data_IF_032382436334
#
_entry.id   IF_032382436334
#
_cell.length_a   1.000
_cell.length_b   1.000
_cell.length_c   1.000
_cell.angle_alpha   90.00
_cell.angle_beta   90.00
_cell.angle_gamma   90.00
#
_symmetry.space_group_name_H-M   'P 1'
#
loop_
_entity.id
_entity.type
_entity.pdbx_description
1 polymer ?
#
# COMPACT_ATOMS: atom_id res chain seq x y z
N UNK A 1 2.09 -13.69 12.49
CA UNK A 1 3.12 -12.66 12.38
C UNK A 1 3.34 -12.04 14.06
N UNK A 2 2.76 -12.62 15.06
CA UNK A 2 2.58 -12.48 16.47
C UNK A 2 4.01 -11.63 16.86
N UNK A 3 4.74 -12.61 16.55
CA UNK A 3 6.05 -12.11 16.88
C UNK A 3 6.87 -10.90 16.59
N UNK A 4 6.14 -10.68 15.02
CA UNK A 4 6.40 -9.08 15.07
C UNK A 4 5.70 -8.17 16.09
N UNK A 5 4.40 -8.06 15.55
CA UNK A 5 3.58 -7.52 16.95
C UNK A 5 3.63 -7.12 17.76
N UNK A 6 4.08 -8.41 19.11
CA UNK A 6 4.40 -8.66 20.33
C UNK A 6 6.05 -8.43 20.18
N UNK A 7 6.88 -7.96 19.96
CA UNK A 7 7.95 -8.81 20.22
C UNK A 7 9.25 -7.66 19.01
N UNK A 8 8.51 -7.31 18.19
CA UNK A 8 9.07 -6.26 17.16
C UNK A 8 10.66 -7.31 16.24
N UNK A 9 9.93 -8.44 16.37
CA UNK A 9 10.91 -9.91 15.83
C UNK A 9 10.66 -9.57 14.43
N UNK A 10 11.99 -9.15 13.84
CA UNK A 10 12.38 -9.24 12.42
C UNK A 10 11.66 -10.53 11.39
N UNK A 11 11.79 -10.50 10.72
CA UNK A 11 11.72 -12.22 9.77
C UNK A 11 12.91 -12.50 9.59
N UNK A 12 14.08 -11.82 9.79
CA UNK A 12 15.56 -12.56 9.72
C UNK A 12 15.75 -13.00 11.22
N UNK A 13 15.49 -12.22 12.39
CA UNK A 13 15.57 -12.87 13.95
C UNK A 13 14.49 -13.90 14.23
N UNK A 14 13.34 -13.87 13.26
CA UNK A 14 12.64 -15.10 13.59
C UNK A 14 12.96 -16.74 13.06
N UNK A 15 13.92 -15.74 11.42
CA UNK A 15 14.71 -17.24 10.85
C UNK A 15 15.11 -17.53 11.19
N UNK A 16 16.39 -16.72 12.05
CA UNK A 16 17.36 -17.13 12.82
C UNK A 16 17.46 -17.74 13.91
N UNK A 17 15.93 -17.72 14.78
CA UNK A 17 15.73 -18.65 15.47
C UNK A 17 15.23 -20.04 15.06
N UNK A 18 14.71 -20.25 14.21
CA UNK A 18 14.46 -21.36 13.41
C UNK A 18 15.94 -21.92 12.80
N UNK A 19 16.57 -21.75 12.66
CA UNK A 19 18.27 -22.34 12.79
C UNK A 19 18.66 -22.82 13.89
N UNK A 20 18.58 -22.19 15.27
CA UNK A 20 19.19 -22.43 15.60
C UNK A 20 17.95 -23.53 17.04
N UNK A 21 17.31 -23.35 16.62
CA UNK A 21 16.13 -24.35 17.32
C UNK A 21 16.29 -25.94 16.28
N UNK A 22 16.37 -25.77 15.23
CA UNK A 22 16.61 -27.10 14.18
C UNK A 22 17.76 -27.77 14.48
N UNK A 23 18.87 -26.63 14.58
CA UNK A 23 19.97 -27.36 15.24
C UNK A 23 20.94 -26.67 16.23
N UNK A 24 20.78 -26.86 17.24
CA UNK A 24 21.34 -26.04 18.28
C UNK A 24 22.43 -26.27 18.91
N UNK A 25 23.58 -27.31 17.91
CA UNK A 25 25.10 -27.73 18.20
C UNK A 25 25.81 -26.82 17.07
N UNK A 26 24.72 -26.72 15.76
CA UNK A 26 25.54 -26.20 14.13
C UNK A 26 24.25 -25.16 13.79
N UNK A 27 24.09 -23.98 14.09
CA UNK A 27 23.30 -23.55 13.53
C UNK A 27 23.34 -22.99 12.05
N UNK A 28 24.29 -23.07 11.76
CA UNK A 28 24.92 -22.31 10.66
C UNK A 28 25.12 -23.23 9.59
N UNK A 29 24.97 -24.76 9.97
CA UNK A 29 24.67 -25.99 9.20
C UNK A 29 23.63 -26.14 8.91
N UNK A 30 22.69 -25.34 8.76
CA UNK A 30 20.91 -25.44 8.41
C UNK A 30 20.78 -24.86 7.30
N UNK A 31 20.43 -25.31 6.07
CA UNK A 31 20.39 -24.80 5.05
C UNK A 31 19.62 -23.44 4.87
N UNK A 32 19.78 -22.26 3.82
CA UNK A 32 19.37 -21.09 4.00
C UNK A 32 18.28 -20.58 3.35
N UNK A 33 16.81 -21.08 4.03
CA UNK A 33 15.70 -21.09 2.92
C UNK A 33 14.92 -19.67 3.14
N UNK A 34 15.67 -18.30 3.66
CA UNK A 34 14.88 -17.37 4.26
C UNK A 34 14.29 -16.65 3.09
N UNK A 35 14.34 -16.71 2.12
CA UNK A 35 13.56 -16.14 0.46
C UNK A 35 12.38 -16.77 0.79
N UNK A 36 12.15 -18.62 0.65
CA UNK A 36 11.37 -19.21 0.61
C UNK A 36 10.52 -19.00 1.83
N UNK A 37 10.76 -18.67 3.18
CA UNK A 37 10.21 -18.27 4.68
C UNK A 37 9.25 -16.88 3.63
N UNK A 38 10.06 -16.04 3.29
CA UNK A 38 9.00 -14.90 2.63
C UNK A 38 8.01 -14.77 1.69
N UNK A 39 8.69 -15.55 0.71
CA UNK A 39 7.49 -15.76 -0.02
C UNK A 39 6.38 -16.96 -0.14
N UNK A 40 6.46 -17.71 1.18
CA UNK A 40 5.49 -18.65 1.91
C UNK A 40 4.75 -17.67 2.39
N UNK A 41 5.37 -17.03 3.54
CA UNK A 41 4.26 -15.59 3.83
C UNK A 41 3.66 -14.55 3.59
N UNK A 42 4.07 -14.04 2.14
CA UNK A 42 3.26 -13.60 1.42
C UNK A 42 2.05 -14.40 0.81
N UNK A 43 2.26 -15.10 0.07
CA UNK A 43 1.42 -16.11 -0.39
C UNK A 43 0.11 -16.66 0.86
N UNK A 44 0.83 -17.08 2.31
CA UNK A 44 -0.41 -17.49 3.00
C UNK A 44 -0.87 -15.91 3.36
N UNK A 45 -0.78 -14.73 3.58
CA UNK A 45 -1.28 -13.51 3.98
C UNK A 45 -2.26 -13.34 3.04
N UNK A 46 -1.86 -13.76 1.88
CA UNK A 46 -3.00 -13.03 0.88
C UNK A 46 -3.81 -14.71 0.59
N UNK A 47 -4.00 -15.36 1.19
CA UNK A 47 -5.21 -16.56 1.14
C UNK A 47 -5.52 -16.26 1.97
N UNK A 48 -4.77 -15.74 3.21
CA UNK A 48 -5.43 -15.58 4.76
C UNK A 48 -6.63 -14.57 4.46
N UNK A 49 -6.49 -13.39 3.85
CA UNK A 49 -7.22 -12.28 3.33
C UNK A 49 -8.46 -12.52 2.02
N UNK A 50 -8.12 -13.19 1.39
CA UNK A 50 -9.38 -14.05 0.72
C UNK A 50 -9.88 -15.02 1.55
N UNK A 51 -9.75 -15.54 2.15
CA UNK A 51 -10.74 -16.17 3.47
C UNK A 51 -11.90 -15.03 4.00
N UNK A 52 -10.50 -14.42 4.50
CA UNK A 52 -11.26 -13.35 5.43
C UNK A 52 -12.11 -12.40 4.81
N UNK A 53 -12.20 -12.21 3.69
CA UNK A 53 -13.29 -11.70 2.90
C UNK A 53 -14.38 -12.00 2.57
N UNK A 54 -14.12 -13.34 2.78
CA UNK A 54 -15.67 -14.42 2.23
C UNK A 54 -15.01 -14.75 0.52
N UNK A 55 -14.08 -15.07 0.30
CA UNK A 55 -13.82 -14.83 -1.51
C UNK A 55 -13.33 -16.42 -1.82
N UNK A 56 -12.65 -17.06 -0.91
CA UNK A 56 -12.53 -18.57 -0.73
C UNK A 56 -13.17 -19.41 -1.13
N UNK A 57 -15.00 -19.06 -1.44
CA UNK A 57 -15.63 -20.69 -1.37
C UNK A 57 -16.72 -19.91 -1.96
N UNK A 58 -16.71 -18.45 -2.58
CA UNK A 58 -18.35 -18.38 -3.00
C UNK A 58 -18.22 -18.32 -4.67
N UNK A 59 -16.98 -18.87 -4.99
CA UNK A 59 -17.03 -19.02 -6.57
C UNK A 59 -16.61 -17.23 -7.27
N UNK A 60 -16.68 -16.51 -6.45
CA UNK A 60 -16.40 -14.98 -7.11
C UNK A 60 -14.51 -14.96 -6.43
N UNK A 61 -13.76 -13.82 -7.85
CA UNK A 61 -12.96 -13.63 -7.75
C UNK A 61 -13.11 -11.48 -6.44
N UNK A 62 -12.46 -11.22 -5.71
CA UNK A 62 -12.15 -10.17 -5.80
C UNK A 62 -12.38 -9.23 -6.51
N UNK A 63 -13.21 -8.64 -6.48
CA UNK A 63 -13.21 -7.19 -7.52
C UNK A 63 -11.85 -6.20 -6.87
N UNK A 64 -12.16 -4.39 -7.54
CA UNK A 64 -11.87 -4.10 -6.99
C UNK A 64 -11.70 -3.46 -5.95
N UNK A 65 -11.49 -3.02 -4.69
CA UNK A 65 -10.87 -3.00 -3.45
C UNK A 65 -11.45 -3.92 -2.64
N UNK A 66 -12.02 -4.85 -2.95
CA UNK A 66 -13.22 -5.83 -2.26
C UNK A 66 -12.31 -6.35 -1.08
N UNK A 67 -11.32 -6.38 -0.99
CA UNK A 67 -10.19 -6.92 0.34
C UNK A 67 -9.62 -6.12 0.89
N UNK A 68 -10.37 -4.86 1.04
CA UNK A 68 -9.30 -3.89 1.42
C UNK A 68 -11.11 -3.42 2.66
N UNK A 69 -10.54 -2.89 4.20
CA UNK A 69 -11.39 -2.30 5.12
C UNK A 69 -11.85 -0.75 4.49
N UNK A 70 -12.50 -0.61 4.34
CA UNK A 70 -13.15 0.55 4.31
C UNK A 70 -13.39 1.35 5.55
N UNK A 71 -13.30 2.53 5.72
CA UNK A 71 -13.42 3.28 7.40
C UNK A 71 -14.82 3.34 7.52
N UNK A 72 -15.33 2.41 8.36
CA UNK A 72 -16.64 2.35 9.04
C UNK A 72 -17.34 3.30 9.91
N UNK A 73 -16.51 4.12 9.65
CA UNK A 73 -17.28 5.41 10.87
C UNK A 73 -17.29 6.80 9.67
N UNK A 74 -16.90 6.65 8.76
CA UNK A 74 -17.12 7.70 7.81
C UNK A 74 -18.66 7.64 6.68
N UNK A 75 -19.33 8.19 6.18
CA UNK A 75 -20.11 8.72 5.68
C UNK A 75 -20.19 7.85 4.28
N UNK A 76 -21.53 6.63 4.41
CA UNK A 76 -21.44 5.77 3.15
C UNK A 76 -22.85 5.68 2.70
N UNK A 77 -23.24 6.36 1.58
CA UNK A 77 -24.75 6.22 1.17
C UNK A 77 -25.19 5.03 0.75
N UNK A 78 -26.05 4.85 1.81
CA UNK A 78 -26.89 2.81 1.49
C UNK A 78 -26.22 2.06 2.72
N UNK A 79 -25.09 2.23 3.32
CA UNK A 79 -24.71 1.65 4.51
C UNK A 79 -25.32 2.23 5.38
N UNK A 80 -24.68 3.15 5.97
CA UNK A 80 -24.76 3.88 6.85
C UNK A 80 -25.06 5.84 7.23
N UNK A 81 -26.06 5.55 6.15
CA UNK A 81 -26.56 7.11 5.99
C UNK A 81 -28.10 6.70 6.09
N UNK A 82 -29.00 7.77 6.31
CA UNK A 82 -30.49 7.92 6.50
C UNK A 82 -30.87 8.01 4.73
N UNK A 83 -31.44 7.45 4.35
CA UNK A 83 -32.03 7.33 3.00
C UNK A 83 -32.42 9.29 2.52
N UNK A 84 -32.90 10.05 3.78
CA UNK A 84 -32.75 11.19 3.46
C UNK A 84 -31.68 12.39 3.24
N UNK A 85 -30.58 11.98 3.61
CA UNK A 85 -29.42 12.48 3.94
C UNK A 85 -29.26 13.37 3.17
N UNK A 86 -29.47 13.54 1.89
CA UNK A 86 -28.83 14.24 0.70
C UNK A 86 -30.34 15.65 1.04
N UNK A 87 -31.16 15.82 1.47
CA UNK A 87 -32.44 16.61 2.00
C UNK A 87 -32.01 17.24 3.25
N UNK A 88 -31.32 16.69 4.20
CA UNK A 88 -30.80 17.02 5.37
C UNK A 88 -30.48 18.73 5.11
N UNK A 89 -30.87 19.47 5.67
CA UNK A 89 -30.18 20.73 5.86
C UNK A 89 -28.70 21.17 6.37
N UNK A 90 -28.37 20.52 7.40
CA UNK A 90 -27.00 20.03 7.43
C UNK A 90 -25.75 19.04 6.59
N UNK A 91 -26.05 19.46 5.50
CA UNK A 91 -25.48 18.32 4.53
C UNK A 91 -23.78 18.27 4.91
N UNK A 92 -23.29 19.20 6.13
CA UNK A 92 -21.69 19.20 6.00
C UNK A 92 -21.59 17.84 7.01
N UNK A 93 -22.12 17.44 8.05
CA UNK A 93 -21.59 16.19 8.49
C UNK A 93 -21.90 14.69 8.03
N UNK A 94 -22.29 14.97 6.64
CA UNK A 94 -21.99 13.40 5.63
C UNK A 94 -20.77 13.85 4.74
N UNK A 95 -19.88 14.88 4.76
CA UNK A 95 -18.88 15.50 4.03
C UNK A 95 -17.57 14.10 4.62
N UNK A 96 -17.14 13.66 3.35
CA UNK A 96 -15.95 12.71 3.39
C UNK A 96 -14.46 14.15 3.32
N UNK A 97 -13.61 13.85 4.35
CA UNK A 97 -12.55 14.69 4.52
C UNK A 97 -11.10 13.03 4.23
N UNK A 98 -10.20 13.57 3.43
CA UNK A 98 -9.21 12.55 3.20
C UNK A 98 -8.16 13.73 3.32
N UNK A 99 -6.78 13.11 3.93
CA UNK A 99 -5.72 13.17 3.98
C UNK A 99 -4.79 12.30 3.15
N UNK A 100 -4.01 12.89 2.09
CA UNK A 100 -2.98 12.63 1.34
C UNK A 100 -1.42 12.32 2.19
N UNK A 101 -0.77 11.35 2.20
CA UNK A 101 1.28 11.10 2.37
C UNK A 101 1.67 10.42 1.77
N UNK A 102 3.37 10.55 1.42
CA UNK A 102 3.64 9.87 0.78
C UNK A 102 4.60 9.52 1.55
N UNK A 103 5.17 8.36 1.91
CA UNK A 103 6.43 7.14 2.85
C UNK A 103 7.26 6.45 2.14
N UNK A 104 8.45 7.67 2.22
CA UNK A 104 9.97 7.10 1.41
C UNK A 104 9.85 5.43 1.77
N UNK A 105 9.66 5.11 3.00
CA UNK A 105 10.31 3.79 3.83
C UNK A 105 10.09 3.04 3.15
N UNK A 106 8.99 2.35 2.10
CA UNK A 106 8.39 1.50 1.21
C UNK A 106 8.69 1.49 -0.23
N UNK A 107 10.46 0.92 0.08
CA UNK A 107 10.70 0.69 -1.19
C UNK A 107 10.67 -0.69 -1.84
N UNK A 108 10.72 -0.68 -2.69
CA UNK A 108 10.82 -1.75 -3.55
C UNK A 108 11.74 -1.68 -4.57
N UNK A 109 12.89 -2.61 -4.69
CA UNK A 109 13.73 -3.42 -5.55
C UNK A 109 13.58 -3.56 -6.83
N UNK A 110 14.28 -3.33 -7.42
CA UNK A 110 13.91 -3.45 -9.05
C UNK A 110 14.22 -5.12 -9.23
N UNK A 111 13.35 -5.74 -9.74
CA UNK A 111 13.76 -7.24 -9.67
C UNK A 111 14.70 -7.66 -10.87
N UNK A 112 15.91 -8.70 -10.76
CA UNK A 112 16.34 -8.86 -12.07
C UNK A 112 15.78 -9.21 -13.49
N UNK A 113 14.65 -9.65 -13.55
CA UNK A 113 13.67 -9.92 -14.95
C UNK A 113 12.10 -9.87 -14.26
N UNK A 114 11.50 -9.56 -14.91
CA UNK A 114 10.07 -9.37 -14.49
C UNK A 114 9.15 -10.84 -14.00
N UNK A 115 10.13 -11.95 -14.69
CA UNK A 115 9.66 -13.27 -14.66
C UNK A 115 9.63 -13.22 -12.57
N UNK A 116 10.06 -13.08 -12.05
CA UNK A 116 10.48 -13.46 -10.61
C UNK A 116 9.89 -12.09 -9.69
N UNK A 117 9.02 -10.86 -10.47
CA UNK A 117 8.22 -10.46 -9.53
C UNK A 117 6.72 -10.70 -10.02
N UNK A 118 6.12 -11.53 -9.01
CA UNK A 118 5.17 -11.78 -9.43
C UNK A 118 3.55 -11.42 -8.38
N UNK A 119 2.80 -10.16 -9.35
CA UNK A 119 2.06 -9.54 -8.29
C UNK A 119 1.15 -10.54 -7.86
N UNK A 120 0.86 -10.56 -6.30
CA UNK A 120 -0.58 -11.63 -6.05
C UNK A 120 -1.89 -10.78 -5.70
N UNK A 121 -1.59 -9.41 -6.34
CA UNK A 121 -2.96 -8.19 -6.08
C UNK A 121 -2.60 -7.65 -7.22
N UNK A 122 -3.69 -6.90 -7.82
CA UNK A 122 -3.76 -5.88 -8.69
C UNK A 122 -5.16 -5.40 -8.32
N UNK A 123 -5.15 -4.13 -7.71
CA UNK A 123 -6.27 -3.15 -7.00
C UNK A 123 -6.97 -4.01 -6.09
N UNK A 124 -7.48 -5.19 -5.94
CA UNK A 124 -8.47 -5.27 -4.91
C UNK A 124 -8.17 -5.26 -3.70
N UNK A 125 -7.04 -4.55 -3.21
CA UNK A 125 -6.88 -4.04 -1.95
C UNK A 125 -6.93 -2.67 -1.51
N UNK A 126 -6.10 -2.34 -0.76
CA UNK A 126 -5.30 -0.33 -0.55
C UNK A 126 -4.60 -0.09 -1.92
N UNK A 127 -3.47 -1.04 -2.48
CA UNK A 127 -2.89 -0.40 -3.82
C UNK A 127 -3.79 -0.31 -4.80
N UNK A 128 -3.39 0.40 -6.10
CA UNK A 128 -4.63 0.95 -6.86
C UNK A 128 -4.08 0.02 -8.04
N UNK A 129 -5.03 -0.38 -8.95
CA UNK A 129 -4.23 -0.89 -10.33
C UNK A 129 -3.02 -0.12 -11.08
N UNK A 130 -2.13 -1.27 -11.89
CA UNK A 130 -0.99 -0.69 -11.86
C UNK A 130 -0.85 -0.39 -13.38
N UNK A 131 -1.49 -0.82 -14.59
CA UNK A 131 -1.67 -0.48 -15.74
C UNK A 131 -2.58 0.57 -16.05
N UNK A 132 -3.42 1.14 -15.20
CA UNK A 132 -3.85 2.42 -15.96
C UNK A 132 -3.11 3.19 -14.56
N UNK A 133 -2.41 2.86 -13.62
CA UNK A 133 -1.57 3.74 -13.02
C UNK A 133 -0.30 4.49 -13.85
N UNK A 134 0.09 3.31 -14.47
CA UNK A 134 1.01 3.56 -15.27
C UNK A 134 0.60 4.44 -16.93
N UNK A 135 -0.09 4.02 -17.57
CA UNK A 135 -0.75 5.18 -18.64
C UNK A 135 -0.88 6.34 -17.58
N UNK A 136 -1.38 6.71 -16.76
CA UNK A 136 -1.55 7.80 -16.11
C UNK A 136 0.13 8.59 -15.49
N UNK A 137 0.92 8.06 -15.20
CA UNK A 137 2.34 8.38 -15.00
C UNK A 137 3.05 8.91 -16.72
N UNK A 138 2.52 8.02 -17.59
CA UNK A 138 3.03 8.50 -18.67
C UNK A 138 2.30 9.51 -19.40
N UNK A 139 1.53 9.40 -19.18
CA UNK A 139 0.53 11.17 -19.74
C UNK A 139 0.36 12.17 -18.89
N UNK A 140 0.44 12.08 -17.58
CA UNK A 140 0.71 13.25 -16.34
C UNK A 140 1.87 13.93 -16.85
N UNK A 141 1.72 15.38 -16.97
CA UNK A 141 2.50 16.57 -16.94
C UNK A 141 2.73 17.01 -15.47
N UNK A 142 4.03 16.88 -15.20
CA UNK A 142 4.81 17.39 -13.74
C UNK A 142 4.79 18.48 -13.80
N UNK A 143 4.27 19.80 -13.66
CA UNK A 143 4.69 21.35 -13.33
C UNK A 143 5.92 21.35 -12.24
N UNK A 144 7.05 21.86 -12.65
CA UNK A 144 7.71 22.19 -11.36
C UNK A 144 7.56 23.78 -11.13
N UNK A 145 7.63 23.80 -9.67
CA UNK A 145 7.31 24.80 -9.14
C UNK A 145 8.75 25.65 -8.92
N UNK A 146 8.93 26.94 -9.52
CA UNK A 146 10.06 27.45 -9.36
C UNK A 146 10.82 27.77 -8.29
N UNK A 147 12.24 27.21 -7.99
CA UNK A 147 12.87 27.18 -7.18
C UNK A 147 13.70 28.37 -6.67
N UNK A 148 12.66 29.40 -6.19
CA UNK A 148 13.17 30.92 -5.73
C UNK A 148 14.20 30.93 -4.47
N UNK A 149 14.76 29.78 -4.17
CA UNK A 149 15.12 30.02 -2.82
C UNK A 149 16.40 28.60 -3.28
N UNK A 150 17.76 30.07 -2.83
CA UNK A 150 19.12 29.37 -3.34
C UNK A 150 20.13 27.98 -2.32
N UNK A 151 19.41 27.50 -1.52
CA UNK A 151 19.67 26.60 -0.73
C UNK A 151 19.00 25.11 -0.23
N UNK A 152 17.76 24.75 -1.46
CA UNK A 152 16.66 24.20 -1.52
C UNK A 152 17.53 22.62 -1.16
N UNK A 153 18.18 22.26 -0.84
CA UNK A 153 18.70 21.12 -0.71
C UNK A 153 17.73 19.66 -0.12
N UNK A 154 16.79 20.31 0.51
CA UNK A 154 15.63 19.62 1.14
C UNK A 154 15.00 19.05 0.13
N UNK A 155 14.68 19.74 -1.37
CA UNK A 155 13.58 19.19 -2.37
C UNK A 155 14.34 18.56 -2.69
N UNK A 156 15.99 19.03 -3.58
CA UNK A 156 16.94 18.28 -4.15
C UNK A 156 17.10 16.81 -3.71
N UNK A 157 16.79 16.57 -2.62
CA UNK A 157 16.86 15.17 -1.97
C UNK A 157 16.38 13.97 -1.76
N UNK A 158 14.83 15.15 -1.56
CA UNK A 158 13.66 14.29 -1.73
C UNK A 158 13.36 13.57 -3.18
N UNK A 159 14.27 14.18 -3.91
CA UNK A 159 13.65 13.50 -5.48
C UNK A 159 14.79 12.64 -5.92
N UNK A 160 15.83 12.17 -4.55
CA UNK A 160 16.84 11.23 -4.73
C UNK A 160 16.34 9.91 -5.70
N UNK A 161 16.62 9.56 -6.64
CA UNK A 161 16.08 7.99 -7.06
C UNK A 161 17.28 7.21 -6.07
N UNK A 162 16.85 6.13 -5.39
CA UNK A 162 17.53 5.14 -5.09
C UNK A 162 18.10 4.02 -5.91
N UNK A 163 19.25 4.15 -6.27
CA UNK A 163 19.79 2.88 -6.89
C UNK A 163 19.41 1.50 -7.14
N UNK A 164 19.12 1.03 -7.97
CA UNK A 164 18.72 -0.20 -8.22
C UNK A 164 16.91 -0.53 -7.53
N UNK A 165 15.93 0.32 -7.11
CA UNK A 165 14.78 0.48 -6.84
C UNK A 165 13.80 1.38 -7.98
N UNK A 166 12.79 0.31 -8.26
CA UNK A 166 11.93 1.16 -9.00
C UNK A 166 10.97 1.59 -8.43
N UNK A 167 10.56 1.56 -6.93
CA UNK A 167 9.68 1.98 -6.10
C UNK A 167 10.46 2.80 -5.12
N UNK A 168 10.22 4.01 -4.75
CA UNK A 168 11.08 5.11 -3.76
C UNK A 168 10.42 5.00 -2.24
N UNK A 169 8.80 4.50 -2.32
CA UNK A 169 7.94 4.90 -1.30
C UNK A 169 6.68 4.62 -1.89
N UNK A 170 5.41 4.91 -1.14
CA UNK A 170 3.90 5.13 -1.29
C UNK A 170 3.62 5.96 -0.58
N UNK A 171 2.98 6.56 -1.86
CA UNK A 171 1.66 7.86 -1.32
C UNK A 171 0.12 6.98 -0.68
N UNK A 172 -0.30 7.52 -0.22
CA UNK A 172 -1.43 6.64 0.62
C UNK A 172 -2.63 7.93 0.95
N UNK A 173 -3.77 7.73 0.04
CA UNK A 173 -5.06 8.68 0.98
C UNK A 173 -5.93 7.76 2.23
N UNK A 174 -6.03 8.77 3.29
CA UNK A 174 -6.83 7.80 4.58
C UNK A 174 -7.79 8.77 5.01
N UNK A 175 -8.88 8.13 5.23
CA UNK A 175 -10.11 9.27 6.12
C UNK A 175 -9.49 10.12 7.08
N UNK A 176 -9.80 10.88 7.00
CA UNK A 176 -9.12 12.32 7.95
C UNK A 176 -9.63 12.14 9.54
N UNK A 177 -11.07 12.01 9.97
CA UNK A 177 -11.75 11.63 10.64
C UNK A 177 -10.98 10.71 11.31
N UNK A 178 -11.00 9.11 10.87
CA UNK A 178 -10.43 7.97 11.73
C UNK A 178 -9.09 7.11 11.00
N UNK A 179 -8.16 7.85 10.57
CA UNK A 179 -6.83 7.24 9.79
C UNK A 179 -7.39 6.27 8.67
N UNK A 180 -7.89 4.97 8.56
CA UNK A 180 -8.97 4.23 7.66
C UNK A 180 -7.89 4.84 6.69
N UNK A 181 -6.68 4.04 5.69
CA UNK A 181 -6.37 4.50 3.99
C UNK A 181 -7.81 3.96 3.71
N UNK A 182 -7.93 4.72 2.24
CA UNK A 182 -8.64 4.58 1.41
C UNK A 182 -8.62 3.35 0.51
N UNK A 183 -9.41 2.17 0.14
CA UNK A 183 -9.03 1.72 -1.25
C UNK A 183 -8.90 1.90 -2.26
N UNK A 184 -7.95 1.22 -2.87
CA UNK A 184 -7.47 1.52 -4.04
C UNK A 184 -6.56 2.77 -4.17
N UNK A 185 -6.20 3.91 -3.03
CA UNK A 185 -5.83 4.79 -3.05
C UNK A 185 -4.77 4.88 -2.84
N UNK A 186 -3.71 3.88 -2.76
CA UNK A 186 -2.26 3.86 -2.35
C UNK A 186 -1.70 3.42 -3.71
N UNK A 187 -0.54 4.37 -4.22
CA UNK A 187 0.06 4.31 -4.92
C UNK A 187 1.54 4.12 -4.87
N UNK A 188 2.20 3.37 -5.59
CA UNK A 188 3.92 3.30 -5.67
C UNK A 188 4.33 4.82 -6.03
N UNK A 189 5.52 5.30 -5.60
CA UNK A 189 6.29 6.68 -5.53
C UNK A 189 7.48 5.87 -6.90
N UNK A 190 7.53 6.88 -7.77
CA UNK A 190 8.95 6.09 -9.04
C UNK A 190 10.14 7.16 -8.62
N UNK A 191 9.68 8.27 -7.87
CA UNK A 191 10.55 9.43 -7.34
C UNK A 191 10.49 9.97 -6.61
N UNK A 192 10.29 9.74 -5.13
CA UNK A 192 9.72 10.78 -4.17
C UNK A 192 8.65 10.81 -4.31
N UNK A 193 7.79 11.85 -3.72
CA UNK A 193 6.72 12.29 -3.35
C UNK A 193 6.33 13.33 -4.35
N UNK A 194 5.58 12.70 -5.86
CA UNK A 194 5.58 13.85 -6.74
C UNK A 194 3.63 14.17 -6.53
N UNK A 195 3.40 15.65 -7.61
CA UNK A 195 2.31 15.69 -7.70
C UNK A 195 1.28 15.13 -7.90
N UNK A 196 1.73 14.06 -9.20
CA UNK A 196 1.20 13.13 -10.27
C UNK A 196 0.80 12.03 -9.65
N UNK A 197 1.53 11.41 -8.32
CA UNK A 197 1.52 10.74 -7.82
C UNK A 197 -0.54 10.96 -6.72
N UNK A 198 -0.21 12.05 -5.93
CA UNK A 198 -0.69 12.25 -5.38
C UNK A 198 -2.35 12.70 -5.72
N UNK A 199 -2.24 13.29 -6.73
CA UNK A 199 -3.51 13.48 -7.96
C UNK A 199 -3.73 12.12 -7.97
N UNK A 200 -3.46 11.84 -8.28
CA UNK A 200 -3.99 10.24 -8.77
C UNK A 200 -4.54 9.07 -7.39
N UNK A 201 -4.14 8.87 -6.63
CA UNK A 201 -4.75 8.62 -5.56
C UNK A 201 -5.88 9.24 -4.30
N UNK A 202 -5.41 10.85 -4.44
CA UNK A 202 -6.80 11.92 -4.28
C UNK A 202 -7.98 12.14 -5.59
N UNK A 203 -7.65 11.39 -6.80
CA UNK A 203 -8.92 10.83 -7.28
C UNK A 203 -9.80 9.70 -7.36
N UNK A 204 -8.77 8.55 -7.04
CA UNK A 204 -9.41 7.28 -6.72
C UNK A 204 -9.59 7.18 -5.25
N UNK A 205 -9.53 7.93 -4.06
CA UNK A 205 -10.34 8.41 -2.56
C UNK A 205 -11.75 9.11 -3.12
N UNK A 206 -11.79 10.08 -3.92
CA UNK A 206 -12.89 10.58 -4.29
C UNK A 206 -14.12 9.93 -4.99
N UNK A 207 -13.42 9.42 -5.90
CA UNK A 207 -14.63 8.71 -6.34
C UNK A 207 -15.16 7.40 -6.13
N UNK A 208 -14.48 6.50 -4.93
CA UNK A 208 -14.67 6.03 -4.46
C UNK A 208 -16.06 5.73 -3.48
#
# INVERSE_FOLDING_TARGET
MLAYLECHTTSYQYYQKLRRLTNPAFPDSVPNCYAELHQVKRQWQNVKEIIKFGFAHNGKQPGEGDLAYFCAGSPQPGINLPKDWKNDPEKWKYHRSHCGDGCPLQVHQEPLTEENDIWLKSSEGFMTEKSRYAEHLASAEECKDLITCHEHQALKDRSRIHKGCDVTGICSVACMRHGAFVPTAQVDMQKGERQMNMDYATIKACCT
#
